data_IF_496682441597
#
_entry.id   IF_496682441597
#
_cell.length_a   1.000
_cell.length_b   1.000
_cell.length_c   1.000
_cell.angle_alpha   90.00
_cell.angle_beta   90.00
_cell.angle_gamma   90.00
#
_symmetry.space_group_name_H-M   'P 1'
#
loop_
_entity.id
_entity.type
_entity.pdbx_description
1 polymer ?
#
# COMPACT_ATOMS: atom_id res chain seq x y z
N UNK A 1 -15.76 -9.83 -3.06
CA UNK A 1 -14.66 -10.40 -3.51
C UNK A 1 -13.01 -10.60 -3.16
N UNK A 2 -12.80 -11.89 -2.86
CA UNK A 2 -11.29 -11.83 -1.81
C UNK A 2 -10.17 -10.70 -3.12
N UNK A 3 -9.17 -10.28 -1.61
CA UNK A 3 -8.40 -9.73 -2.54
C UNK A 3 -7.16 -10.66 -3.01
N UNK A 4 -6.80 -10.65 -4.10
CA UNK A 4 -5.85 -11.21 -5.14
C UNK A 4 -4.37 -10.34 -5.47
N UNK A 5 -4.69 -9.33 -6.03
CA UNK A 5 -3.85 -8.43 -6.85
C UNK A 5 -3.27 -7.37 -6.25
N UNK A 6 -2.10 -7.10 -5.61
CA UNK A 6 -1.78 -6.07 -4.88
C UNK A 6 -0.49 -5.23 -5.25
N UNK A 7 -0.75 -4.50 -5.20
CA UNK A 7 0.47 -3.52 -5.47
C UNK A 7 1.07 -2.84 -3.75
N UNK A 8 2.68 -3.02 -4.00
CA UNK A 8 3.81 -2.49 -2.74
C UNK A 8 4.29 -1.20 -3.66
N UNK A 9 3.85 -0.16 -2.84
CA UNK A 9 5.02 0.92 -3.34
C UNK A 9 5.84 1.37 -1.92
N UNK A 10 7.02 1.13 -2.42
CA UNK A 10 8.22 1.78 -1.75
C UNK A 10 9.49 2.20 -2.42
N UNK A 11 10.10 2.96 -2.03
CA UNK A 11 11.69 2.76 -2.61
C UNK A 11 12.48 1.93 -2.14
N UNK A 12 12.22 1.25 -1.23
CA UNK A 12 13.09 0.48 -0.52
C UNK A 12 13.20 -0.90 -1.40
N UNK A 13 14.20 -1.21 -1.84
CA UNK A 13 13.88 -2.71 -2.73
C UNK A 13 14.27 -3.79 -1.50
N UNK A 14 14.86 -3.56 -0.64
CA UNK A 14 14.83 -4.36 0.40
C UNK A 14 13.77 -4.92 0.62
N UNK A 15 12.85 -3.68 0.99
CA UNK A 15 11.44 -3.88 1.94
C UNK A 15 10.82 -4.39 0.79
N UNK A 16 10.62 -3.87 -0.71
CA UNK A 16 9.41 -4.47 -1.96
C UNK A 16 10.12 -6.20 -1.66
N UNK A 17 11.62 -6.38 -1.89
CA UNK A 17 11.73 -8.17 -2.10
C UNK A 17 10.76 -8.32 -0.72
N UNK A 18 10.96 -7.86 0.63
CA UNK A 18 10.42 -8.96 1.66
C UNK A 18 9.29 -8.84 1.64
N UNK A 19 8.41 -7.93 1.42
CA UNK A 19 6.95 -8.18 1.38
C UNK A 19 6.24 -8.95 0.17
N UNK A 20 7.11 -8.74 -0.94
CA UNK A 20 6.64 -9.49 -1.97
C UNK A 20 6.67 -11.12 -1.97
N UNK A 21 7.76 -11.55 -1.05
CA UNK A 21 8.06 -13.13 -0.59
C UNK A 21 7.18 -13.18 0.02
N UNK A 22 6.49 -12.63 0.81
CA UNK A 22 5.85 -12.82 2.67
C UNK A 22 4.63 -12.71 1.52
N UNK A 23 3.84 -11.90 0.91
CA UNK A 23 2.74 -12.21 0.15
C UNK A 23 2.40 -12.74 -0.86
N UNK A 24 3.53 -13.70 -1.52
CA UNK A 24 3.58 -14.49 -2.71
C UNK A 24 2.97 -16.11 -2.04
N UNK A 25 4.28 -16.15 -0.81
CA UNK A 25 3.81 -17.38 -0.21
C UNK A 25 2.33 -17.43 0.58
N UNK A 26 1.64 -16.38 0.78
CA UNK A 26 0.23 -16.34 1.32
C UNK A 26 -0.95 -16.35 -0.19
N UNK A 27 -0.77 -16.58 -1.02
CA UNK A 27 -1.37 -16.83 -2.35
C UNK A 27 -1.61 -15.54 -3.30
N UNK A 28 -0.89 -14.33 -2.93
CA UNK A 28 -1.46 -13.50 -3.15
C UNK A 28 -0.22 -12.75 -4.92
N UNK A 29 -0.94 -11.80 -5.72
CA UNK A 29 -0.34 -12.28 -6.89
C UNK A 29 0.48 -10.24 -6.62
N UNK A 30 1.40 -10.02 -7.10
CA UNK A 30 1.74 -8.98 -6.39
C UNK A 30 2.73 -8.35 -7.61
N UNK A 31 2.41 -6.61 -7.62
CA UNK A 31 3.52 -5.68 -8.09
C UNK A 31 3.80 -4.52 -7.89
N UNK A 32 5.03 -4.41 -8.10
CA UNK A 32 5.51 -3.33 -7.23
C UNK A 32 5.89 -1.96 -7.92
N UNK A 33 6.20 -1.06 -6.97
CA UNK A 33 6.53 0.10 -7.62
C UNK A 33 7.11 0.98 -6.45
N UNK A 34 8.32 1.23 -7.26
CA UNK A 34 9.50 2.34 -6.42
C UNK A 34 9.19 3.51 -6.51
N UNK A 35 8.16 4.35 -7.04
CA UNK A 35 7.72 5.65 -6.85
C UNK A 35 6.62 5.74 -7.33
N UNK A 36 6.15 7.67 -6.84
CA UNK A 36 4.57 8.16 -7.51
C UNK A 36 4.50 7.50 -8.48
N UNK A 37 5.50 7.75 -9.13
CA UNK A 37 4.71 8.16 -10.69
C UNK A 37 4.93 6.42 -11.25
N UNK A 38 5.71 5.60 -11.03
CA UNK A 38 5.85 4.40 -11.52
C UNK A 38 4.18 3.91 -10.84
N UNK A 39 3.94 3.93 -9.22
CA UNK A 39 2.71 3.72 -8.78
C UNK A 39 1.54 3.89 -10.01
N UNK A 40 1.64 5.02 -10.31
CA UNK A 40 0.14 5.30 -11.13
C UNK A 40 0.35 4.52 -12.78
N UNK A 41 1.52 4.23 -12.99
CA UNK A 41 1.58 3.33 -14.29
C UNK A 41 1.80 2.09 -14.54
N UNK A 42 2.01 1.57 -12.92
CA UNK A 42 1.03 0.17 -12.70
C UNK A 42 -0.67 0.44 -12.72
N UNK A 43 -1.11 1.28 -11.51
CA UNK A 43 -2.20 1.04 -11.87
C UNK A 43 -3.07 1.06 -13.03
N UNK A 44 -2.67 1.82 -14.14
CA UNK A 44 -2.88 2.46 -15.26
C UNK A 44 -2.80 1.39 -16.14
N UNK A 45 -2.04 0.43 -15.56
CA UNK A 45 -1.53 -1.56 -16.89
C UNK A 45 -2.96 -2.68 -16.37
N UNK A 46 -2.99 -1.99 -15.20
CA UNK A 46 -3.57 -3.33 -14.42
C UNK A 46 -4.12 -3.05 -13.57
N UNK A 47 -5.52 -3.51 -12.95
CA UNK A 47 -6.09 -2.83 -11.87
C UNK A 47 -5.89 -3.85 -10.65
N UNK A 48 -5.52 -3.05 -9.73
CA UNK A 48 -5.05 -3.57 -8.31
C UNK A 48 -6.27 -3.54 -7.16
N UNK A 49 -6.66 -4.90 -6.07
CA UNK A 49 -7.07 -4.87 -5.17
C UNK A 49 -6.99 -4.46 -4.41
N UNK A 50 -5.78 -3.81 -4.26
CA UNK A 50 -5.38 -3.18 -2.45
C UNK A 50 -4.00 -2.62 -3.05
N UNK A 51 -3.56 -2.17 -2.46
CA UNK A 51 -2.26 -0.92 -2.33
C UNK A 51 -1.93 -1.19 -0.79
N UNK A 52 -0.64 -1.29 -0.59
CA UNK A 52 0.57 -1.09 0.70
C UNK A 52 1.63 0.02 0.04
N UNK A 53 1.14 1.03 0.96
CA UNK A 53 1.79 2.44 0.29
C UNK A 53 2.95 2.65 1.62
N UNK A 54 4.20 3.02 1.17
CA UNK A 54 5.07 3.56 2.23
C UNK A 54 5.33 4.94 2.26
N UNK A 55 5.02 5.77 3.41
CA UNK A 55 4.81 7.04 2.94
C UNK A 55 6.39 8.03 3.15
N UNK A 56 6.94 7.32 3.40
CA UNK A 56 8.83 7.83 3.04
C UNK A 56 9.17 7.61 1.83
N UNK A 57 9.26 7.77 0.63
CA UNK A 57 9.72 8.26 -0.66
C UNK A 57 9.93 9.58 -1.03
N UNK A 58 11.19 9.82 -1.75
CA UNK A 58 11.78 11.26 -2.64
C UNK A 58 10.81 11.30 -3.59
N UNK A 59 11.15 12.81 -3.19
CA UNK A 59 10.25 13.60 -4.23
C UNK A 59 8.62 13.67 -3.68
N UNK A 60 7.71 12.47 -4.08
CA UNK A 60 6.10 12.49 -3.55
C UNK A 60 5.82 11.42 -2.27
N UNK A 61 5.79 12.47 -1.35
CA UNK A 61 5.26 10.91 -0.41
C UNK A 61 3.98 10.63 -0.20
N UNK A 62 4.22 9.46 0.16
CA UNK A 62 2.80 8.21 0.22
C UNK A 62 1.51 8.63 0.48
N UNK A 63 1.43 9.59 1.97
CA UNK A 63 0.46 10.55 2.13
C UNK A 63 -0.23 11.71 0.59
N UNK A 64 0.33 12.03 0.30
CA UNK A 64 0.08 13.14 -1.03
C UNK A 64 -0.60 12.18 -1.88
N UNK A 65 0.45 10.76 -2.22
CA UNK A 65 0.05 10.45 -3.30
C UNK A 65 -1.16 8.89 -3.15
N UNK A 66 -1.70 8.88 -2.09
CA UNK A 66 -2.82 8.08 -1.15
C UNK A 66 -4.10 8.79 -1.92
N UNK A 67 -3.71 10.34 -1.30
CA UNK A 67 -4.79 11.46 -1.74
C UNK A 67 -5.01 11.75 -3.19
N UNK A 68 -4.26 11.16 -3.77
CA UNK A 68 -4.11 11.44 -5.34
C UNK A 68 -4.88 10.29 -5.78
N UNK A 69 -4.50 8.86 -5.46
CA UNK A 69 -5.31 7.69 -5.87
C UNK A 69 -6.93 7.62 -4.97
N UNK A 70 -7.54 7.87 -3.95
CA UNK A 70 -8.33 8.01 -3.86
C UNK A 70 -9.17 8.69 -4.00
N UNK A 71 -8.52 9.75 -4.36
CA UNK A 71 -9.91 10.96 -5.14
C UNK A 71 -9.85 10.94 -6.05
N UNK A 72 -9.19 10.00 -7.28
CA UNK A 72 -9.20 9.98 -8.73
C UNK A 72 -10.84 8.31 -8.54
N UNK A 73 -11.72 9.13 -9.30
CA UNK A 73 -12.94 8.32 -9.31
C UNK A 73 -12.68 6.56 -9.87
N UNK A 74 -11.38 6.74 -10.62
CA UNK A 74 -11.06 5.20 -11.21
C UNK A 74 -10.28 4.20 -10.21
N UNK A 75 -9.73 4.86 -9.53
CA UNK A 75 -9.20 4.31 -8.27
C UNK A 75 -9.86 4.39 -6.91
N UNK A 76 -10.70 5.28 -6.52
CA UNK A 76 -11.35 5.47 -5.65
C UNK A 76 -11.78 4.30 -4.48
N UNK A 77 -12.23 3.10 -4.97
CA UNK A 77 -12.59 2.04 -4.63
C UNK A 77 -11.56 0.97 -4.40
N UNK A 78 -10.02 1.16 -4.47
CA UNK A 78 -9.05 0.82 -4.07
C UNK A 78 -8.59 0.59 -2.48
N UNK A 79 -8.47 -0.18 -1.83
CA UNK A 79 -8.25 0.43 -0.54
C UNK A 79 -6.79 -0.07 -0.33
N UNK A 80 -6.24 1.37 -0.01
CA UNK A 80 -5.00 1.70 0.71
C UNK A 80 -4.22 1.58 2.16
N UNK A 81 -3.91 0.54 2.50
CA UNK A 81 -2.88 0.49 3.60
C UNK A 81 -2.00 1.12 3.81
N UNK A 82 -1.45 2.30 4.31
CA UNK A 82 0.05 2.77 4.85
C UNK A 82 0.47 1.14 5.47
N UNK A 83 2.15 1.16 5.14
CA UNK A 83 2.77 0.13 5.36
C UNK A 83 4.35 1.21 5.70
N UNK A 84 4.75 1.69 6.90
CA UNK A 84 5.70 2.27 6.98
C UNK A 84 6.24 2.47 8.09
N UNK A 85 7.32 3.21 8.54
CA UNK A 85 8.08 3.16 9.86
C UNK A 85 7.33 4.23 10.63
N UNK A 86 6.81 5.28 10.38
CA UNK A 86 6.00 6.51 11.28
C UNK A 86 5.44 5.91 11.99
N UNK A 87 5.38 5.91 13.14
CA UNK A 87 4.34 5.15 13.99
C UNK A 87 3.64 5.94 15.23
N UNK A 88 4.01 7.88 14.43
CA UNK A 88 3.19 8.66 15.99
C UNK A 88 1.65 8.31 15.39
N UNK A 89 0.74 8.81 16.59
CA UNK A 89 -0.71 8.57 16.65
C UNK A 89 -1.00 9.87 15.64
N UNK A 90 -0.51 10.81 15.70
CA UNK A 90 -0.57 11.56 14.35
C UNK A 90 0.20 11.38 12.67
N UNK A 91 0.36 10.63 12.63
CA UNK A 91 0.66 9.92 11.47
C UNK A 91 -0.52 9.19 10.89
N UNK A 92 -0.68 8.41 11.56
CA UNK A 92 -2.05 7.68 11.63
C UNK A 92 -2.94 8.01 11.37
N UNK A 93 -3.44 9.05 12.05
CA UNK A 93 -4.73 10.03 11.68
C UNK A 93 -4.71 10.58 10.43
N UNK A 94 -3.20 11.24 9.77
CA UNK A 94 -3.03 11.85 8.54
C UNK A 94 -3.37 10.91 7.61
N UNK A 95 -2.63 9.86 7.67
CA UNK A 95 -3.01 9.07 6.42
C UNK A 95 -4.51 8.35 6.24
N UNK A 96 -5.09 8.59 7.44
CA UNK A 96 -6.62 7.98 7.48
C UNK A 96 -7.62 8.95 6.57
N UNK A 97 -6.95 10.45 6.93
CA UNK A 97 -7.77 12.23 6.76
C UNK A 97 -7.18 11.62 5.21
N UNK A 98 -6.42 11.10 4.35
CA UNK A 98 -5.64 10.67 2.46
C UNK A 98 -6.51 10.24 2.05
N UNK A 99 -7.34 9.21 2.98
CA UNK A 99 -8.33 8.25 2.18
C UNK A 99 -7.61 6.54 2.69
N UNK A 100 -6.48 6.53 3.31
CA UNK A 100 -6.32 5.31 3.56
C UNK A 100 -7.31 4.46 4.54
N UNK A 101 -7.08 3.15 4.83
CA UNK A 101 -8.05 2.64 5.26
C UNK A 101 -7.79 1.71 6.33
N UNK A 102 -6.39 1.75 6.20
CA UNK A 102 -5.56 0.89 7.65
C UNK A 102 -4.51 1.88 7.52
N UNK A 103 -3.51 0.62 8.89
CA UNK A 103 -1.91 1.24 8.72
C UNK A 103 -1.21 0.45 9.74
N UNK A 104 -0.30 0.31 8.87
CA UNK A 104 0.93 -1.25 9.33
C UNK A 104 2.03 -0.72 9.82
N UNK A 105 2.70 -0.47 10.83
CA UNK A 105 4.08 0.09 11.26
C UNK A 105 5.08 -1.51 10.85
N UNK A 106 5.93 -1.06 10.40
CA UNK A 106 7.35 -1.58 9.98
C UNK A 106 8.32 -1.58 11.62
N UNK A 107 8.75 -2.73 11.72
CA UNK A 107 9.31 -4.03 10.92
C UNK A 107 7.01 -4.56 10.88
N UNK A 108 6.94 -5.09 9.85
CA UNK A 108 5.70 -5.56 9.70
C UNK A 108 5.88 -6.90 10.31
N UNK A 109 4.30 -7.11 10.13
CA UNK A 109 3.97 -8.78 11.34
C UNK A 109 3.52 -9.23 10.24
N UNK A 110 3.39 -10.44 9.67
CA UNK A 110 3.11 -11.02 8.87
C UNK A 110 1.42 -11.32 9.32
N UNK A 111 1.40 -12.16 10.07
CA UNK A 111 0.05 -12.38 10.43
C UNK A 111 -1.52 -10.99 10.48
N UNK A 112 -0.46 -10.36 11.18
CA UNK A 112 -1.12 -8.60 11.44
C UNK A 112 -1.57 -8.32 9.87
N UNK A 113 -1.10 -8.27 9.35
CA UNK A 113 -0.70 -7.60 7.59
C UNK A 113 -1.98 -8.29 6.70
N UNK A 114 -1.48 -10.16 7.14
CA UNK A 114 -2.50 -10.68 6.42
C UNK A 114 -3.84 -10.68 6.83
N UNK A 115 -4.29 -10.50 8.12
CA UNK A 115 -5.47 -10.27 8.95
C UNK A 115 -6.35 -8.96 8.57
N UNK A 116 -5.63 -7.75 8.31
CA UNK A 116 -5.43 -6.36 8.20
C UNK A 116 -6.07 -6.30 6.46
N UNK A 117 -5.33 -7.02 5.40
CA UNK A 117 -5.51 -7.46 4.02
C UNK A 117 -6.71 -8.09 3.73
N UNK A 118 -6.80 -9.31 4.64
CA UNK A 118 -8.22 -10.34 4.79
C UNK A 118 -9.65 -9.36 5.34
N UNK A 119 -9.68 -8.46 5.93
CA UNK A 119 -10.00 -7.83 6.10
C UNK A 119 -11.31 -7.13 4.80
N UNK A 120 -10.65 -6.94 3.84
CA UNK A 120 -11.01 -6.41 2.57
C UNK A 120 -11.84 -7.26 1.38
N UNK A 121 -12.00 -8.34 1.78
CA UNK A 121 -11.98 -9.64 0.67
C UNK A 121 -11.21 -10.76 1.62
#
# INVERSE_FOLDING_TARGET
MPVHKILLVDDSKTELHYLSDLLLKRGYSVRTAASGDEAMKRLAEDRQDLILMDVVMPGQNGFQLTRTITRDPQYADVPVIMCTSKNQESDKVWGMRQGARDYVVKPVNAEELVQKIRAFG
#
